data_IF_133762340922
#
_entry.id   IF_133762340922
#
_cell.length_a   1.000
_cell.length_b   1.000
_cell.length_c   1.000
_cell.angle_alpha   90.00
_cell.angle_beta   90.00
_cell.angle_gamma   90.00
#
_symmetry.space_group_name_H-M   'P 1'
#
loop_
_entity.id
_entity.type
_entity.pdbx_description
1 polymer ?
#
# COMPACT_ATOMS: atom_id res chain seq x y z
N UNK A 1 -12.31 7.18 21.45
CA UNK A 1 -12.06 8.30 20.08
C UNK A 1 -12.72 7.91 19.03
N UNK A 2 -13.83 9.31 19.17
CA UNK A 2 -14.43 8.87 17.85
C UNK A 2 -13.63 8.76 16.23
N UNK A 3 -14.08 7.77 15.23
CA UNK A 3 -13.33 8.41 13.73
C UNK A 3 -13.56 9.18 13.42
N UNK A 4 -14.45 10.70 13.66
CA UNK A 4 -14.18 12.13 12.95
C UNK A 4 -12.96 12.59 13.97
N UNK A 5 -13.56 12.28 15.35
CA UNK A 5 -11.24 12.63 16.04
C UNK A 5 -10.60 12.34 15.59
N UNK A 6 -10.26 10.96 14.82
CA UNK A 6 -9.00 10.35 14.59
C UNK A 6 -9.06 11.08 13.12
N UNK A 7 -9.85 11.06 12.32
CA UNK A 7 -9.54 11.72 10.84
C UNK A 7 -9.16 13.27 11.46
N UNK A 8 -9.51 13.98 12.43
CA UNK A 8 -9.32 15.80 12.36
C UNK A 8 -7.61 15.43 12.57
N UNK A 9 -7.26 14.86 14.02
CA UNK A 9 -5.91 13.91 14.06
C UNK A 9 -4.81 14.14 12.60
N UNK A 10 -5.74 12.99 11.95
CA UNK A 10 -4.70 12.88 10.48
C UNK A 10 -5.09 13.92 9.70
N UNK A 11 -5.59 14.84 9.45
CA UNK A 11 -6.17 15.84 8.58
C UNK A 11 -4.74 16.92 9.38
N UNK A 12 -4.75 17.14 10.65
CA UNK A 12 -3.56 17.68 11.54
C UNK A 12 -2.37 17.44 11.10
N UNK A 13 -1.78 15.88 10.95
CA UNK A 13 -0.61 14.99 10.42
C UNK A 13 0.41 15.96 9.39
N UNK A 14 -1.07 15.35 8.20
CA UNK A 14 -0.95 15.69 6.77
C UNK A 14 -1.02 17.30 6.50
N UNK A 15 -1.62 18.24 7.14
CA UNK A 15 -1.36 20.03 7.15
C UNK A 15 -0.12 20.17 7.59
N UNK A 16 0.23 19.69 8.84
CA UNK A 16 1.70 20.02 9.10
C UNK A 16 2.45 19.66 7.95
N UNK A 17 2.52 18.34 7.61
CA UNK A 17 3.85 17.45 6.93
C UNK A 17 4.22 17.99 5.65
N UNK A 18 2.90 18.31 4.95
CA UNK A 18 2.58 18.66 3.42
C UNK A 18 2.39 20.18 3.32
N UNK A 19 2.98 21.48 4.43
CA UNK A 19 2.80 22.38 4.65
C UNK A 19 1.17 23.31 3.64
N UNK A 20 0.06 22.41 4.27
CA UNK A 20 -0.76 22.63 3.29
C UNK A 20 -1.84 23.61 4.53
N UNK A 21 -2.75 24.48 4.18
CA UNK A 21 -4.07 24.83 4.71
C UNK A 21 -4.71 23.82 5.18
N UNK A 22 -5.67 24.17 6.46
CA UNK A 22 -6.32 23.02 6.88
C UNK A 22 -7.23 22.85 5.63
N UNK A 23 -8.05 23.83 5.30
CA UNK A 23 -9.02 23.68 4.02
C UNK A 23 -9.07 23.12 2.70
N UNK A 24 -7.55 22.80 2.65
CA UNK A 24 -7.00 22.00 1.43
C UNK A 24 -6.95 20.60 1.17
N UNK A 25 -7.24 19.86 2.47
CA UNK A 25 -7.17 19.09 3.02
C UNK A 25 -8.84 18.68 3.82
N UNK A 26 -9.78 18.00 2.18
CA UNK A 26 -11.27 17.97 2.77
C UNK A 26 -11.51 16.09 3.07
N UNK A 27 -12.56 15.89 3.25
CA UNK A 27 -13.01 14.79 3.38
C UNK A 27 -13.60 14.49 2.03
N UNK A 28 -13.60 13.38 1.54
CA UNK A 28 -14.31 12.99 0.17
C UNK A 28 -15.43 11.30 0.16
N UNK A 29 -16.69 12.21 -0.04
CA UNK A 29 -17.60 11.06 -0.03
C UNK A 29 -17.50 10.69 -1.83
N UNK A 30 -17.29 9.23 -2.00
CA UNK A 30 -17.45 8.78 -3.18
C UNK A 30 -18.97 8.61 -3.57
N UNK A 31 -20.11 8.55 -4.66
CA UNK A 31 -20.95 8.22 -5.15
C UNK A 31 -21.21 6.80 -4.72
N UNK A 32 -22.11 6.21 -4.23
CA UNK A 32 -21.60 4.17 -4.38
C UNK A 32 -22.69 4.00 -5.52
N UNK A 33 -21.68 3.18 -6.22
CA UNK A 33 -22.67 2.24 -7.82
C UNK A 33 -23.69 1.36 -6.90
N UNK A 34 -25.15 1.88 -6.81
CA UNK A 34 -25.97 0.98 -6.45
C UNK A 34 -26.31 -0.10 -7.28
N UNK A 35 -25.77 -1.33 -7.68
CA UNK A 35 -26.59 -2.31 -8.47
C UNK A 35 -27.53 -2.87 -7.58
N UNK A 36 -28.70 -3.03 -8.60
CA UNK A 36 -29.53 -3.62 -8.10
C UNK A 36 -29.94 -5.09 -7.18
N UNK A 37 -30.65 -4.84 -5.93
CA UNK A 37 -30.38 -6.42 -5.10
C UNK A 37 -28.98 -6.65 -4.36
N UNK A 38 -27.54 -5.92 -4.34
CA UNK A 38 -26.53 -5.20 -3.78
C UNK A 38 -26.61 -4.76 -2.44
N UNK A 39 -26.20 -4.79 -1.19
CA UNK A 39 -26.46 -3.74 -0.26
C UNK A 39 -25.39 -2.63 -0.61
N UNK A 40 -25.39 -1.10 -0.34
CA UNK A 40 -24.62 -0.06 -1.11
C UNK A 40 -22.92 -0.43 -0.40
N UNK A 41 -21.97 -1.23 -0.91
CA UNK A 41 -20.71 -0.72 -0.57
C UNK A 41 -19.94 0.74 -0.80
N UNK A 42 -20.49 0.96 0.61
CA UNK A 42 -19.60 2.62 1.03
C UNK A 42 -18.28 2.45 0.73
N UNK A 43 -17.55 2.66 -0.05
CA UNK A 43 -16.38 3.38 -0.03
C UNK A 43 -16.27 4.41 0.51
N UNK A 44 -15.58 5.25 1.82
CA UNK A 44 -15.98 5.93 1.90
C UNK A 44 -14.24 6.84 2.10
N UNK A 45 -13.74 7.44 1.43
CA UNK A 45 -12.45 8.17 1.18
C UNK A 45 -12.44 9.41 2.55
N UNK A 46 -11.26 9.05 3.24
CA UNK A 46 -11.90 9.97 4.74
C UNK A 46 -11.36 11.44 4.46
N UNK A 47 -10.71 11.31 3.81
CA UNK A 47 -9.11 12.75 3.49
C UNK A 47 -8.84 12.31 2.05
N UNK A 48 -8.78 13.28 1.56
CA UNK A 48 -8.03 14.12 0.13
C UNK A 48 -7.71 15.45 -0.17
N UNK A 49 -6.51 15.36 -1.16
CA UNK A 49 -5.72 16.31 -1.39
C UNK A 49 -5.44 16.57 -2.08
N UNK A 50 -5.39 17.59 -2.87
CA UNK A 50 -4.22 17.76 -4.27
C UNK A 50 -2.81 18.59 -3.39
N UNK A 51 -2.08 18.02 -4.77
CA UNK A 51 0.08 18.58 -4.26
C UNK A 51 -0.13 19.31 -5.70
N UNK A 52 0.75 20.08 -5.71
CA UNK A 52 1.15 20.38 -7.17
C UNK A 52 2.88 20.55 -7.06
N UNK A 53 3.70 20.17 -8.14
CA UNK A 53 4.65 20.61 -8.52
C UNK A 53 5.13 21.61 -9.44
N UNK A 54 6.14 21.90 -10.17
CA UNK A 54 6.36 22.71 -11.24
C UNK A 54 5.79 22.29 -12.49
N UNK A 55 5.31 20.97 -12.78
CA UNK A 55 5.10 20.03 -13.51
C UNK A 55 3.93 19.82 -13.88
N UNK A 56 3.57 19.26 -12.54
CA UNK A 56 2.20 17.92 -12.78
C UNK A 56 1.25 18.03 -10.69
N UNK A 57 0.29 18.48 -11.45
CA UNK A 57 -1.13 18.30 -10.26
C UNK A 57 -1.28 16.88 -9.57
N UNK A 58 -0.89 16.35 -8.41
CA UNK A 58 -1.05 15.03 -7.83
C UNK A 58 -2.52 15.32 -7.17
N UNK A 59 -3.31 14.31 -7.28
CA UNK A 59 -4.38 13.78 -6.33
C UNK A 59 -4.12 12.95 -5.36
N UNK A 60 -4.64 13.17 -4.33
CA UNK A 60 -4.21 12.26 -2.70
C UNK A 60 -5.35 11.75 -2.15
N UNK A 61 -5.25 10.53 -1.94
CA UNK A 61 -6.68 10.05 -1.20
C UNK A 61 -5.63 9.65 0.30
N UNK A 62 -6.44 9.26 1.55
CA UNK A 62 -6.54 8.70 2.47
C UNK A 62 -7.77 8.19 3.27
N UNK A 63 -7.20 6.97 3.83
CA UNK A 63 -8.16 5.82 4.76
C UNK A 63 -7.78 5.83 5.94
N UNK A 64 -8.81 5.55 6.76
CA UNK A 64 -7.92 5.92 7.90
C UNK A 64 -8.90 5.18 9.18
N UNK A 65 -8.08 3.82 9.95
CA UNK A 65 -8.75 2.83 11.15
C UNK A 65 -8.10 3.24 12.18
N UNK A 66 -9.87 3.91 13.12
CA UNK A 66 -8.72 3.86 14.45
C UNK A 66 -9.77 2.62 15.13
N UNK A 67 -9.43 1.92 16.16
CA UNK A 67 -9.31 0.71 16.71
C UNK A 67 -8.78 0.78 17.94
N UNK A 68 -9.22 0.08 18.77
CA UNK A 68 -8.84 -0.66 20.44
C UNK A 68 -7.87 -0.99 20.21
N UNK A 69 -7.71 -2.56 19.73
CA UNK A 69 -6.56 -3.64 19.47
C UNK A 69 -6.76 -4.15 18.22
N UNK A 70 -8.04 -3.93 17.70
CA UNK A 70 -7.54 -5.12 16.14
C UNK A 70 -6.78 -4.30 15.04
N UNK A 71 -5.71 -4.68 14.30
CA UNK A 71 -4.56 -4.35 13.70
C UNK A 71 -5.62 -4.20 11.78
N UNK A 72 -5.56 -3.60 11.20
CA UNK A 72 -5.84 -3.30 9.53
C UNK A 72 -5.47 -4.33 8.94
N UNK A 73 -6.51 -4.96 8.00
CA UNK A 73 -6.31 -6.36 7.32
C UNK A 73 -6.07 -5.43 5.93
N UNK A 74 -5.64 -7.08 5.06
CA UNK A 74 -5.64 -6.74 3.80
C UNK A 74 -6.69 -6.38 3.12
N UNK A 75 -7.85 -6.78 3.31
CA UNK A 75 -9.00 -6.25 2.76
C UNK A 75 -9.37 -5.00 2.67
N UNK A 76 -9.42 -4.45 3.85
CA UNK A 76 -9.14 -2.83 3.77
C UNK A 76 -8.21 -1.47 3.11
N UNK A 77 -7.07 -2.63 2.78
CA UNK A 77 -5.89 -2.01 2.21
C UNK A 77 -6.72 -2.09 0.84
N UNK A 78 -6.81 -3.49 0.20
CA UNK A 78 -7.11 -3.57 -1.11
C UNK A 78 -8.68 -2.62 -1.41
N UNK A 79 -9.51 -2.62 -0.37
CA UNK A 79 -10.40 -1.32 -0.90
C UNK A 79 -9.74 0.31 -1.18
N UNK A 80 -8.92 0.34 -0.20
CA UNK A 80 -8.23 1.90 -0.84
C UNK A 80 -7.70 1.75 -2.13
N UNK A 81 -6.89 0.56 -2.18
CA UNK A 81 -6.43 0.81 -3.76
C UNK A 81 -7.58 0.73 -5.24
N UNK A 82 -8.62 -0.08 -4.92
CA UNK A 82 -10.13 0.44 -5.89
C UNK A 82 -9.99 1.70 -5.45
N UNK A 83 -10.63 2.61 -4.65
CA UNK A 83 -10.69 3.87 -3.93
C UNK A 83 -9.80 4.80 -5.06
N UNK A 84 -8.80 4.10 -5.20
CA UNK A 84 -7.49 5.08 -5.77
C UNK A 84 -8.14 5.61 -7.42
N UNK A 85 -8.01 3.91 -7.69
CA UNK A 85 -8.11 3.87 -9.20
C UNK A 85 -9.58 4.68 -9.41
N UNK A 86 -10.27 4.49 -8.32
CA UNK A 86 -11.82 4.88 -9.09
C UNK A 86 -11.77 6.58 -9.31
N UNK A 87 -11.01 7.04 -8.10
CA UNK A 87 -11.36 8.67 -7.80
C UNK A 87 -9.65 8.86 -9.02
N UNK A 88 -9.19 8.31 -9.75
CA UNK A 88 -8.01 8.94 -10.28
C UNK A 88 -7.04 9.59 -9.14
N UNK A 89 -6.70 8.60 -8.55
CA UNK A 89 -5.84 9.59 -7.18
C UNK A 89 -4.42 9.04 -7.66
N UNK A 90 -3.32 9.54 -7.73
CA UNK A 90 -1.68 9.44 -7.70
C UNK A 90 -0.95 8.56 -6.73
N UNK A 91 -1.40 8.96 -5.54
CA UNK A 91 -1.13 8.33 -3.82
C UNK A 91 -2.35 8.54 -3.08
N UNK A 92 -2.10 7.33 -2.23
CA UNK A 92 -2.74 6.96 -1.17
C UNK A 92 -2.48 6.31 0.20
N UNK A 93 -3.00 7.14 0.97
CA UNK A 93 -2.64 6.68 2.06
C UNK A 93 -3.40 5.73 3.28
N UNK A 94 -3.21 4.94 3.79
CA UNK A 94 -3.58 4.46 4.98
C UNK A 94 -3.09 4.42 5.88
N UNK A 95 -4.15 5.20 6.96
CA UNK A 95 -3.57 5.69 8.77
C UNK A 95 -4.09 4.63 9.95
N UNK A 96 -3.64 4.16 10.57
CA UNK A 96 -4.04 2.98 11.93
C UNK A 96 -3.42 3.84 13.30
N UNK A 97 -4.04 3.13 13.91
CA UNK A 97 -3.32 3.41 15.33
C UNK A 97 -2.52 2.35 15.96
N UNK A 98 -3.19 0.89 15.78
CA UNK A 98 -2.87 -0.19 16.52
C UNK A 98 -1.93 -1.25 15.21
N UNK A 99 -1.87 -0.78 14.10
CA UNK A 99 -0.96 -1.29 12.71
C UNK A 99 -1.33 -2.17 12.00
N UNK A 100 -0.76 -2.63 11.21
CA UNK A 100 -1.06 -3.64 10.26
C UNK A 100 -0.53 -5.33 10.09
N UNK A 101 -1.56 -5.80 9.58
CA UNK A 101 -1.29 -7.89 9.31
C UNK A 101 -0.19 -8.11 8.53
N UNK A 102 0.62 -8.97 8.51
CA UNK A 102 1.94 -8.99 7.55
C UNK A 102 0.84 -9.29 6.03
N UNK A 103 -0.36 -9.45 6.22
CA UNK A 103 -0.85 -9.47 4.75
C UNK A 103 -1.18 -8.23 4.33
N UNK A 104 -1.58 -7.08 5.27
CA UNK A 104 -1.74 -5.76 4.71
C UNK A 104 -0.69 -4.93 3.99
N UNK A 105 0.23 -5.34 5.18
CA UNK A 105 1.83 -4.74 4.57
C UNK A 105 2.12 -5.18 2.79
N UNK A 106 1.99 -6.55 2.89
CA UNK A 106 2.16 -7.32 1.49
C UNK A 106 1.35 -7.02 0.53
N UNK A 107 0.22 -6.11 0.85
CA UNK A 107 -1.00 -5.75 0.19
C UNK A 107 -0.70 -4.40 -0.22
N UNK A 108 -0.22 -3.21 0.54
CA UNK A 108 0.16 -2.49 0.56
C UNK A 108 1.55 -2.06 -0.37
N UNK A 109 2.69 -2.67 -0.63
CA UNK A 109 3.53 -3.27 -1.52
C UNK A 109 2.95 -3.58 -2.46
N UNK A 110 1.92 -4.12 -2.97
CA UNK A 110 1.75 -4.54 -4.62
C UNK A 110 1.00 -3.68 -4.78
N UNK A 111 0.30 -2.98 -4.32
CA UNK A 111 -0.74 -1.83 -4.67
C UNK A 111 0.03 -0.07 -4.68
N UNK A 112 1.15 0.18 -3.98
CA UNK A 112 1.91 1.23 -3.91
C UNK A 112 1.08 1.87 -2.81
N UNK A 113 0.84 1.57 -1.78
CA UNK A 113 0.16 2.02 -0.68
C UNK A 113 0.58 2.40 0.07
N UNK A 114 0.81 3.61 0.92
CA UNK A 114 1.89 4.14 2.11
C UNK A 114 0.96 4.17 3.22
N UNK A 115 1.44 3.56 4.12
CA UNK A 115 1.25 2.66 5.70
C UNK A 115 1.73 4.02 6.76
N UNK A 116 1.26 4.44 7.28
CA UNK A 116 1.16 4.89 8.94
C UNK A 116 1.26 4.95 10.16
N UNK A 117 1.59 4.47 10.76
CA UNK A 117 0.87 4.03 12.03
C UNK A 117 0.88 5.52 12.96
N UNK A 118 -0.48 6.12 13.53
CA UNK A 118 -0.51 7.40 13.80
C UNK A 118 -1.15 7.31 15.25
N UNK A 119 -0.38 7.14 16.12
CA UNK A 119 -1.10 7.46 18.01
C UNK A 119 -1.18 8.73 18.39
N UNK A 120 -2.33 8.50 19.12
CA UNK A 120 -2.30 9.86 20.11
C UNK A 120 -1.37 9.62 20.87
N UNK A 121 -1.11 11.27 21.48
CA UNK A 121 -0.44 11.60 23.23
C UNK A 121 -1.21 12.01 23.51
N UNK A 122 -2.80 12.84 23.68
CA UNK A 122 -3.44 13.31 24.44
C UNK A 122 -4.75 12.62 24.56
N UNK A 123 -5.14 12.94 26.06
CA UNK A 123 -6.78 12.19 26.32
C UNK A 123 -7.61 12.99 25.41
N UNK A 124 -8.12 12.24 24.64
CA UNK A 124 -9.56 12.14 23.72
C UNK A 124 -10.48 12.81 24.22
N UNK A 125 -10.93 12.06 25.50
CA UNK A 125 -11.95 12.03 25.97
C UNK A 125 -12.68 13.54 26.64
N UNK A 126 -11.12 14.79 26.43
CA UNK A 126 -11.32 16.23 26.82
C UNK A 126 -11.63 17.16 25.20
N UNK A 127 -12.13 16.54 24.76
CA UNK A 127 -12.22 16.66 23.14
C UNK A 127 -13.24 16.12 22.82
N UNK A 128 -14.61 18.00 23.55
CA UNK A 128 -15.77 17.48 23.88
C UNK A 128 -16.59 18.31 21.91
N UNK A 129 -15.74 18.85 21.33
CA UNK A 129 -16.12 19.30 20.21
C UNK A 129 -16.62 18.30 19.00
N UNK A 130 -17.71 18.59 18.54
CA UNK A 130 -18.47 17.25 17.17
C UNK A 130 -18.20 18.31 16.45
N UNK A 131 -17.82 19.32 16.10
CA UNK A 131 -17.47 20.46 14.91
C UNK A 131 -16.49 20.20 13.99
N UNK A 132 -16.09 19.22 13.19
CA UNK A 132 -14.60 19.03 12.73
C UNK A 132 -13.87 20.30 12.52
N UNK A 133 -14.29 21.77 12.08
CA UNK A 133 -13.69 22.51 12.19
C UNK A 133 -13.10 23.70 13.81
N UNK A 134 -13.95 23.19 14.98
CA UNK A 134 -13.15 23.57 16.16
C UNK A 134 -12.47 22.45 16.82
N UNK A 135 -12.74 21.22 16.25
CA UNK A 135 -11.94 20.00 16.96
C UNK A 135 -10.41 20.40 16.24
N UNK A 136 -10.74 20.74 14.67
CA UNK A 136 -9.40 20.58 14.31
C UNK A 136 -8.04 22.29 15.09
N UNK A 137 -8.90 23.37 15.30
CA UNK A 137 -8.44 24.46 15.82
C UNK A 137 -7.84 24.05 17.37
N UNK A 138 -8.69 22.70 18.15
CA UNK A 138 -8.50 22.84 19.32
C UNK A 138 -7.11 21.98 19.37
N UNK A 139 -7.08 20.60 18.34
CA UNK A 139 -5.99 19.73 18.10
C UNK A 139 -4.97 20.62 17.86
N UNK A 140 -4.82 21.61 16.90
CA UNK A 140 -3.82 22.43 17.01
C UNK A 140 -3.45 22.88 17.61
N UNK A 141 -4.08 24.03 18.36
CA UNK A 141 -3.80 24.59 19.79
C UNK A 141 -3.20 23.63 20.86
N UNK A 142 -3.59 22.72 20.86
CA UNK A 142 -3.08 21.08 21.71
C UNK A 142 -1.72 21.21 21.42
N UNK A 143 -1.57 20.88 20.55
CA UNK A 143 -0.23 20.24 19.63
C UNK A 143 0.65 21.23 19.90
N UNK A 144 0.51 22.75 19.38
CA UNK A 144 1.33 23.58 19.71
C UNK A 144 2.47 23.89 21.46
N UNK A 145 1.33 23.14 22.33
CA UNK A 145 1.34 23.38 23.67
C UNK A 145 2.43 21.66 23.79
N UNK A 146 2.03 20.79 23.77
CA UNK A 146 2.20 19.81 23.82
C UNK A 146 1.54 18.78 22.32
N UNK A 147 2.95 17.98 21.63
CA UNK A 147 3.23 17.16 20.85
C UNK A 147 1.68 16.16 20.88
N UNK A 148 0.55 16.27 20.12
CA UNK A 148 -0.44 15.64 20.32
C UNK A 148 -0.46 14.43 19.83
N UNK A 149 0.48 13.77 19.06
CA UNK A 149 0.37 12.66 18.25
C UNK A 149 1.98 11.95 17.97
N UNK A 150 1.90 11.07 18.09
CA UNK A 150 3.77 10.08 17.31
C UNK A 150 3.23 9.64 16.65
N UNK A 151 3.57 9.40 14.96
CA UNK A 151 3.80 8.66 14.10
C UNK A 151 4.89 7.66 13.75
N UNK A 152 4.72 7.05 13.17
CA UNK A 152 5.84 5.87 12.30
C UNK A 152 5.17 5.43 10.88
N UNK A 153 6.46 6.05 9.85
CA UNK A 153 5.65 5.64 8.93
C UNK A 153 6.12 4.04 8.81
N UNK A 154 5.21 3.37 8.57
CA UNK A 154 5.08 1.88 8.49
C UNK A 154 5.96 1.20 7.16
N UNK A 155 5.33 2.03 5.79
CA UNK A 155 5.53 1.86 4.61
C UNK A 155 5.31 3.26 3.95
N UNK A 156 6.64 3.17 3.14
CA UNK A 156 6.40 4.27 2.17
C UNK A 156 5.87 4.25 1.24
N UNK A 157 4.65 4.90 0.45
CA UNK A 157 3.93 4.35 -0.62
C UNK A 157 5.06 4.89 -2.00
N UNK A 158 4.99 4.02 -2.71
CA UNK A 158 5.72 4.19 -4.09
C UNK A 158 4.79 4.41 -4.87
N UNK A 159 4.84 5.48 -6.05
CA UNK A 159 4.13 5.56 -7.22
C UNK A 159 4.64 3.74 -7.51
N UNK A 160 3.57 2.93 -7.67
CA UNK A 160 3.66 1.64 -8.75
C UNK A 160 4.02 2.74 -10.18
N UNK A 161 4.99 2.99 -10.31
CA UNK A 161 5.85 2.91 -11.59
C UNK A 161 5.97 1.77 -12.50
N UNK A 162 4.78 0.74 -11.88
CA UNK A 162 4.90 -0.40 -12.35
C UNK A 162 4.82 -0.36 -14.26
N UNK A 163 6.04 -0.82 -15.00
CA UNK A 163 6.47 -0.80 -16.18
C UNK A 163 4.89 -1.58 -16.65
N UNK A 164 4.40 -1.03 -18.23
CA UNK A 164 3.54 -2.19 -18.45
C UNK A 164 3.67 -3.91 -18.22
N UNK A 165 4.76 -4.32 -18.17
CA UNK A 165 5.03 -5.18 -17.72
C UNK A 165 5.14 -5.85 -16.40
N UNK A 166 5.31 -5.04 -15.72
CA UNK A 166 5.33 -5.20 -14.01
C UNK A 166 4.17 -5.18 -13.84
N UNK A 167 3.14 -4.26 -14.19
CA UNK A 167 1.50 -4.31 -13.65
C UNK A 167 0.90 -5.56 -14.88
N UNK A 168 1.28 -5.96 -15.68
CA UNK A 168 0.55 -7.03 -16.15
C UNK A 168 0.89 -8.41 -15.39
N UNK A 169 2.30 -8.55 -14.97
CA UNK A 169 2.51 -9.53 -14.19
C UNK A 169 2.32 -9.53 -13.12
N UNK A 170 1.70 -8.80 -12.35
CA UNK A 170 1.02 -8.12 -10.99
C UNK A 170 -0.76 -8.83 -10.78
N UNK A 171 -1.14 -8.37 -12.63
CA UNK A 171 -2.08 -8.86 -12.68
C UNK A 171 -2.16 -10.21 -12.82
N UNK A 172 -1.48 -11.11 -13.43
CA UNK A 172 -1.16 -12.12 -13.90
C UNK A 172 -0.99 -12.68 -12.41
N UNK A 173 -0.05 -13.04 -11.92
CA UNK A 173 -0.05 -13.30 -10.29
C UNK A 173 -1.38 -13.37 -9.32
N UNK A 174 -1.49 -12.13 -9.67
CA UNK A 174 -3.48 -12.26 -8.52
C UNK A 174 -4.39 -12.95 -9.22
N UNK A 175 -4.93 -12.60 -10.51
CA UNK A 175 -5.69 -13.53 -11.22
C UNK A 175 -5.32 -15.16 -10.63
N UNK A 176 -4.16 -15.57 -11.36
CA UNK A 176 -3.55 -16.66 -11.82
C UNK A 176 -3.05 -17.84 -10.36
N UNK A 177 -3.27 -16.86 -8.81
CA UNK A 177 -2.27 -17.29 -7.79
C UNK A 177 -2.86 -18.76 -7.31
N UNK A 178 -3.85 -18.87 -7.80
CA UNK A 178 -4.09 -20.91 -7.12
C UNK A 178 -3.84 -21.56 -8.19
N UNK A 179 -3.23 -21.38 -9.62
CA UNK A 179 -2.77 -22.01 -10.73
C UNK A 179 -1.07 -21.80 -10.58
N UNK A 180 -0.44 -21.05 -10.00
CA UNK A 180 0.99 -20.84 -9.68
C UNK A 180 1.24 -21.64 -8.32
N UNK A 181 0.64 -21.78 -7.46
CA UNK A 181 0.90 -22.56 -6.20
C UNK A 181 0.40 -23.73 -6.65
N UNK A 182 -0.37 -23.90 -7.39
CA UNK A 182 -0.89 -25.73 -7.81
C UNK A 182 0.98 -25.78 -8.34
N UNK A 183 0.94 -25.39 -9.51
CA UNK A 183 2.07 -25.72 -10.44
C UNK A 183 3.51 -25.78 -9.82
N UNK A 184 3.86 -24.53 -8.72
CA UNK A 184 4.68 -24.88 -7.66
C UNK A 184 4.61 -25.77 -6.52
N UNK A 185 3.42 -26.75 -6.46
CA UNK A 185 3.28 -28.18 -5.62
C UNK A 185 3.34 -29.21 -6.32
N UNK A 186 3.54 -28.84 -7.76
CA UNK A 186 3.66 -30.08 -9.30
C UNK A 186 2.23 -30.66 -9.14
N UNK A 187 1.14 -29.80 -8.58
CA UNK A 187 -0.51 -29.97 -8.75
C UNK A 187 -0.99 -28.94 -10.09
N UNK A 188 -2.09 -30.07 -10.34
CA UNK A 188 -3.07 -29.17 -11.16
C UNK A 188 -2.49 -29.59 -13.12
N UNK A 189 -3.71 -29.18 -14.01
CA UNK A 189 -3.23 -29.06 -15.61
C UNK A 189 -1.94 -28.42 -16.00
N UNK A 190 -1.36 -27.34 -15.64
CA UNK A 190 0.24 -26.98 -16.06
C UNK A 190 0.85 -27.86 -15.40
N UNK A 191 0.70 -28.85 -14.56
CA UNK A 191 1.97 -29.80 -14.31
C UNK A 191 2.31 -30.57 -15.58
N UNK A 192 1.81 -31.12 -16.68
CA UNK A 192 2.48 -31.53 -17.67
C UNK A 192 2.71 -30.58 -18.61
N UNK A 193 2.52 -30.01 -18.79
CA UNK A 193 3.19 -28.46 -19.43
C UNK A 193 4.89 -28.54 -19.34
N UNK A 194 5.57 -29.35 -20.51
CA UNK A 194 7.23 -28.83 -20.53
C UNK A 194 7.42 -27.67 -20.17
N UNK A 195 8.37 -26.72 -19.69
CA UNK A 195 9.14 -25.62 -19.42
C UNK A 195 9.34 -25.27 -20.58
N UNK A 196 9.68 -26.05 -22.02
CA UNK A 196 9.84 -25.54 -22.90
C UNK A 196 8.11 -24.91 -23.89
N UNK A 197 7.02 -26.11 -23.62
CA UNK A 197 5.99 -25.54 -24.59
C UNK A 197 5.04 -24.34 -22.99
N UNK A 198 5.89 -23.93 -22.09
CA UNK A 198 5.25 -22.66 -21.17
C UNK A 198 5.92 -22.38 -21.23
N UNK A 199 7.34 -22.27 -21.89
CA UNK A 199 7.89 -20.62 -22.40
C UNK A 199 7.00 -20.17 -23.65
N UNK A 200 7.11 -21.24 -24.27
CA UNK A 200 6.62 -20.90 -26.05
C UNK A 200 5.46 -20.50 -26.03
N UNK A 201 4.40 -20.33 -25.21
CA UNK A 201 3.21 -19.56 -25.23
C UNK A 201 2.83 -18.97 -24.26
N UNK A 202 3.21 -18.96 -23.29
CA UNK A 202 3.22 -18.11 -22.23
C UNK A 202 4.57 -17.74 -21.38
N UNK A 203 5.63 -17.25 -21.88
CA UNK A 203 6.77 -17.00 -21.85
C UNK A 203 6.86 -16.08 -20.46
N UNK A 204 6.47 -15.38 -20.14
CA UNK A 204 5.96 -14.89 -18.42
C UNK A 204 5.71 -15.32 -17.61
N UNK A 205 4.59 -16.27 -17.90
CA UNK A 205 4.73 -17.35 -16.91
C UNK A 205 5.13 -18.76 -16.95
N UNK A 206 6.06 -18.68 -17.42
CA UNK A 206 7.53 -19.43 -17.42
C UNK A 206 8.55 -18.99 -16.64
N UNK A 207 8.61 -17.77 -16.99
CA UNK A 207 10.00 -16.67 -16.10
C UNK A 207 9.78 -17.06 -14.34
N UNK A 208 8.44 -16.71 -14.21
CA UNK A 208 7.62 -16.56 -12.77
C UNK A 208 7.46 -17.88 -12.32
N UNK A 209 7.18 -19.34 -12.76
CA UNK A 209 7.13 -20.69 -12.25
C UNK A 209 8.28 -21.01 -12.62
N UNK A 210 9.40 -20.96 -13.59
CA UNK A 210 10.54 -21.10 -13.29
C UNK A 210 12.33 -20.32 -13.22
N UNK A 211 11.81 -19.28 -12.32
CA UNK A 211 12.98 -18.32 -12.27
C UNK A 211 14.39 -19.06 -12.63
N UNK A 212 14.95 -18.53 -13.27
CA UNK A 212 16.48 -18.85 -13.43
C UNK A 212 17.55 -19.11 -12.32
N UNK A 213 17.85 -20.03 -12.03
CA UNK A 213 18.88 -19.68 -10.81
C UNK A 213 20.28 -18.81 -11.30
N UNK A 214 20.33 -17.99 -10.73
CA UNK A 214 21.70 -16.90 -10.96
C UNK A 214 22.89 -18.22 -11.42
N UNK A 215 23.51 -18.10 -12.50
CA UNK A 215 24.57 -19.02 -12.87
C UNK A 215 25.72 -18.57 -11.94
N UNK A 216 25.76 -19.21 -10.50
CA UNK A 216 27.05 -19.56 -9.83
C UNK A 216 27.62 -18.96 -10.81
N UNK A 217 29.35 -17.98 -11.06
CA UNK A 217 30.15 -18.08 -11.28
C UNK A 217 31.05 -19.40 -10.75
N UNK A 218 31.66 -19.87 -12.19
CA UNK A 218 32.50 -21.11 -11.82
C UNK A 218 33.36 -20.01 -12.22
N UNK A 219 34.26 -20.41 -10.80
CA UNK A 219 35.14 -19.93 -10.48
C UNK A 219 36.39 -21.30 -11.13
N UNK A 220 37.08 -20.76 -11.50
CA UNK A 220 38.08 -21.91 -12.36
C UNK A 220 38.65 -22.34 -11.36
N UNK A 221 38.97 -23.89 -11.36
CA UNK A 221 40.12 -24.10 -10.41
C UNK A 221 41.34 -23.83 -11.18
N UNK A 222 42.32 -23.50 -10.68
CA UNK A 222 43.47 -23.48 -11.24
C UNK A 222 43.78 -24.68 -11.48
N UNK A 223 44.68 -25.15 -12.51
CA UNK A 223 44.99 -26.92 -13.10
C UNK A 223 46.72 -25.92 -12.54
N UNK A 224 47.09 -27.06 -11.70
CA UNK A 224 48.30 -26.62 -11.28
C UNK A 224 48.90 -28.00 -12.57
N UNK A 225 50.37 -26.78 -13.25
CA UNK A 225 50.60 -27.42 -14.30
C UNK A 225 52.03 -28.10 -13.32
N UNK A 226 52.16 -29.61 -13.38
CA UNK A 226 53.67 -29.88 -13.24
C UNK A 226 54.72 -29.34 -14.22
N UNK A 227 55.60 -28.39 -13.67
CA UNK A 227 56.76 -28.20 -14.38
C UNK A 227 57.80 -28.58 -13.51
N UNK A 228 58.41 -30.12 -13.90
CA UNK A 228 59.59 -30.35 -13.84
C UNK A 228 60.62 -29.50 -14.84
N UNK A 229 61.70 -28.39 -13.94
CA UNK A 229 62.68 -28.03 -14.42
C UNK A 229 64.21 -28.96 -13.99
N UNK A 230 64.80 -29.64 -14.99
CA UNK A 230 66.37 -30.38 -14.92
C UNK A 230 67.01 -29.20 -15.33
N UNK A 231 68.48 -28.96 -14.83
CA UNK A 231 69.42 -28.46 -15.55
C UNK A 231 69.74 -26.96 -14.56
#
# INVERSE_FOLDING_TARGET
MTHMQYRELCRLFIVQRLHLEARQVRTLRLPVARRGGLPALRQEVDLYWESEDRLARFRNIASLAWRERAKVNETEVLLLGRARERVGAHKALFFANTGFTRRALRVADDEGIGLVLLQTRIRWRSLRETKPRLLFEELARRDARRRAYSFRVVKKGSPALLTAKQAHAAYYRRRHRKLIRDAARGRGFMSTWSRKNLAKHYPEMAALLFPQKPRAEQQGSPRMGTGTASC
#
